data_IF_637557564834
#
_entry.id   IF_637557564834
#
_cell.length_a   1.000
_cell.length_b   1.000
_cell.length_c   1.000
_cell.angle_alpha   90.00
_cell.angle_beta   90.00
_cell.angle_gamma   90.00
#
_symmetry.space_group_name_H-M   'P 1'
#
loop_
_entity.id
_entity.type
_entity.pdbx_description
1 polymer ?
#
# COMPACT_ATOMS: atom_id res chain seq x y z
N UNK A 1 7.36 -30.94 10.48
CA UNK A 1 6.74 -30.44 9.43
C UNK A 1 5.76 -29.15 8.83
N UNK A 2 4.41 -29.57 9.46
CA UNK A 2 3.23 -28.76 9.83
C UNK A 2 4.08 -27.59 10.66
N UNK A 3 4.38 -27.77 11.71
CA UNK A 3 4.46 -26.51 12.70
C UNK A 3 5.58 -25.26 12.31
N UNK A 4 6.75 -26.17 11.22
CA UNK A 4 7.98 -25.33 11.06
C UNK A 4 7.65 -24.65 9.62
N UNK A 5 6.56 -25.07 9.05
CA UNK A 5 6.09 -24.41 7.93
C UNK A 5 4.89 -23.13 8.16
N UNK A 6 4.17 -23.30 9.12
CA UNK A 6 3.48 -22.34 8.86
C UNK A 6 4.15 -20.99 10.23
N UNK A 7 5.21 -21.04 10.38
CA UNK A 7 6.64 -20.07 11.13
C UNK A 7 6.71 -19.84 10.25
N UNK A 8 7.50 -20.50 8.55
CA UNK A 8 8.08 -19.81 7.56
C UNK A 8 7.31 -19.01 7.25
N UNK A 9 5.81 -19.27 6.76
CA UNK A 9 4.65 -18.26 6.24
C UNK A 9 4.71 -17.51 7.05
N UNK A 10 4.11 -17.62 8.26
CA UNK A 10 4.41 -16.32 9.26
C UNK A 10 5.47 -15.01 9.08
N UNK A 11 7.00 -15.41 9.24
CA UNK A 11 7.95 -15.03 8.73
C UNK A 11 8.18 -14.44 7.48
N UNK A 12 7.44 -14.67 6.25
CA UNK A 12 6.97 -14.48 5.35
C UNK A 12 6.57 -13.16 4.90
N UNK A 13 5.11 -13.87 5.71
CA UNK A 13 4.10 -12.44 5.33
C UNK A 13 4.89 -10.93 6.33
N UNK A 14 5.27 -11.29 7.30
CA UNK A 14 6.28 -10.18 8.30
C UNK A 14 6.98 -9.55 7.76
N UNK A 15 7.86 -9.81 6.65
CA UNK A 15 8.75 -9.48 6.35
C UNK A 15 8.33 -8.59 4.83
N UNK A 16 7.28 -8.81 3.99
CA UNK A 16 6.36 -8.54 2.84
C UNK A 16 5.61 -7.51 3.43
N UNK A 17 5.43 -7.57 4.59
CA UNK A 17 4.72 -6.20 5.24
C UNK A 17 5.54 -4.97 5.63
N UNK A 18 6.61 -5.78 5.88
CA UNK A 18 8.10 -4.44 6.01
C UNK A 18 8.11 -4.07 5.17
N UNK A 19 8.32 -4.61 3.57
CA UNK A 19 8.62 -4.55 2.59
C UNK A 19 7.42 -3.27 1.95
N UNK A 20 6.41 -3.48 2.68
CA UNK A 20 5.15 -2.62 1.57
C UNK A 20 5.58 -1.09 2.62
N UNK A 21 5.86 -1.37 3.90
CA UNK A 21 5.63 0.00 4.89
C UNK A 21 7.28 0.60 4.31
N UNK A 22 8.32 -0.29 4.12
CA UNK A 22 9.11 0.67 3.65
C UNK A 22 9.09 1.18 2.29
N UNK A 23 8.31 0.97 1.27
CA UNK A 23 8.05 1.16 -0.28
C UNK A 23 6.86 2.28 -0.27
N UNK A 24 6.28 2.18 1.08
CA UNK A 24 5.18 3.66 1.25
C UNK A 24 6.33 4.41 2.32
N UNK A 25 6.74 4.43 3.00
CA UNK A 25 7.63 5.41 3.44
C UNK A 25 8.93 6.74 2.53
N UNK A 26 9.37 5.44 1.60
CA UNK A 26 10.31 6.28 0.79
C UNK A 26 9.04 6.99 -0.53
N UNK A 27 8.13 6.12 -0.85
CA UNK A 27 6.93 6.76 -1.69
C UNK A 27 6.77 8.49 -0.87
N UNK A 28 6.46 8.21 0.18
CA UNK A 28 6.13 9.48 1.27
C UNK A 28 7.15 10.09 1.09
N UNK A 29 8.22 10.34 1.38
CA UNK A 29 9.53 11.15 0.96
C UNK A 29 9.60 11.36 -0.30
N UNK A 30 9.49 10.63 -1.75
CA UNK A 30 9.69 11.53 -2.90
C UNK A 30 8.68 12.48 -2.59
N UNK A 31 7.78 12.56 -2.91
CA UNK A 31 6.05 13.49 -2.57
C UNK A 31 6.73 14.41 -1.57
N UNK A 32 7.27 14.67 -0.39
CA UNK A 32 7.58 16.02 0.06
C UNK A 32 9.06 16.44 -0.70
N UNK A 33 9.82 15.60 -1.04
CA UNK A 33 10.71 16.02 -2.12
C UNK A 33 9.79 16.75 -3.62
N UNK A 34 9.13 16.25 -4.04
CA UNK A 34 8.80 16.90 -5.42
C UNK A 34 7.60 17.71 -5.14
N UNK A 35 6.99 17.89 -3.94
CA UNK A 35 6.60 19.00 -3.55
C UNK A 35 7.11 19.97 -3.08
N UNK A 36 8.79 20.37 -2.74
CA UNK A 36 9.69 20.98 -2.33
C UNK A 36 10.31 21.57 -4.10
N UNK A 37 10.53 20.66 -4.69
CA UNK A 37 10.98 20.66 -5.95
C UNK A 37 9.43 21.82 -6.81
N UNK A 38 8.22 21.80 -6.88
CA UNK A 38 7.22 22.26 -7.16
C UNK A 38 6.90 23.45 -6.78
N UNK A 39 7.22 24.24 -5.51
CA UNK A 39 7.29 25.28 -4.69
C UNK A 39 8.07 25.95 -4.99
N UNK A 40 9.52 25.34 -4.92
CA UNK A 40 11.33 25.85 -5.64
C UNK A 40 10.57 26.27 -7.27
N UNK A 41 10.21 25.78 -7.93
CA UNK A 41 9.92 26.04 -9.52
C UNK A 41 9.03 26.89 -9.53
N UNK A 42 7.81 27.23 -8.27
CA UNK A 42 6.83 28.01 -9.09
C UNK A 42 7.31 29.63 -8.28
N UNK A 43 8.47 29.41 -7.22
CA UNK A 43 9.10 30.58 -6.50
C UNK A 43 10.16 31.00 -7.75
N UNK A 44 10.53 30.40 -8.33
CA UNK A 44 11.41 30.65 -9.78
C UNK A 44 10.72 31.07 -10.71
N UNK A 45 9.32 30.72 -10.71
CA UNK A 45 8.16 30.95 -11.93
C UNK A 45 7.93 32.81 -11.63
N UNK A 46 7.78 32.98 -10.56
CA UNK A 46 7.57 34.61 -10.34
C UNK A 46 8.72 35.30 -10.48
N UNK A 47 9.69 34.75 -9.87
CA UNK A 47 10.91 35.92 -9.97
C UNK A 47 11.35 35.74 -11.62
N UNK A 48 11.28 34.89 -12.32
CA UNK A 48 11.46 34.74 -14.32
C UNK A 48 10.52 35.40 -14.85
N UNK A 49 9.24 35.40 -14.02
CA UNK A 49 8.32 36.32 -15.04
C UNK A 49 8.62 38.03 -14.33
N UNK A 50 8.98 38.07 -13.36
CA UNK A 50 9.51 39.85 -12.85
C UNK A 50 10.56 39.89 -14.02
N UNK A 51 11.58 38.82 -13.80
CA UNK A 51 12.47 39.16 -15.07
C UNK A 51 11.88 39.63 -16.46
N UNK A 52 11.19 38.63 -17.04
CA UNK A 52 10.47 38.70 -18.11
C UNK A 52 9.95 39.97 -18.00
N UNK A 53 9.50 40.47 -17.26
CA UNK A 53 8.78 41.89 -17.18
C UNK A 53 9.89 42.65 -17.87
N UNK A 54 10.99 42.82 -18.09
CA UNK A 54 12.11 43.71 -17.74
C UNK A 54 12.62 43.19 -19.51
N UNK A 55 12.47 42.70 -19.99
CA UNK A 55 12.85 42.23 -21.56
C UNK A 55 12.19 43.23 -22.58
N UNK A 56 13.29 43.83 -23.39
CA UNK A 56 12.75 45.05 -24.16
C UNK A 56 11.94 44.77 -25.15
N UNK A 57 11.97 43.51 -25.43
CA UNK A 57 10.63 43.27 -26.74
C UNK A 57 9.68 42.41 -26.36
N UNK A 58 8.73 42.72 -26.94
CA UNK A 58 7.16 41.54 -26.63
C UNK A 58 7.66 40.12 -27.12
N UNK A 59 8.19 39.56 -28.07
CA UNK A 59 8.33 38.39 -28.36
C UNK A 59 9.18 37.76 -27.32
N UNK A 60 10.26 38.21 -26.46
CA UNK A 60 11.32 37.93 -25.47
C UNK A 60 10.41 37.49 -24.41
N UNK A 61 9.51 38.56 -24.37
CA UNK A 61 8.77 38.28 -22.64
C UNK A 61 7.70 36.86 -22.48
N UNK A 62 7.09 36.98 -24.49
CA UNK A 62 5.93 35.95 -24.61
C UNK A 62 7.06 34.48 -24.22
N UNK A 63 7.74 34.42 -24.81
CA UNK A 63 8.51 33.17 -24.91
C UNK A 63 9.07 32.76 -23.60
N UNK A 64 9.82 33.56 -23.12
CA UNK A 64 10.04 33.29 -21.54
C UNK A 64 8.54 33.12 -20.42
N UNK A 65 8.03 33.52 -20.47
CA UNK A 65 5.85 33.13 -20.07
C UNK A 65 5.87 31.26 -20.64
N UNK A 66 5.80 31.62 -21.79
CA UNK A 66 5.35 30.23 -22.05
C UNK A 66 6.45 29.23 -21.84
N UNK A 67 7.77 29.16 -21.73
CA UNK A 67 8.65 27.94 -21.07
C UNK A 67 8.53 28.13 -19.85
N UNK A 68 8.05 28.75 -19.02
CA UNK A 68 7.82 28.69 -17.49
C UNK A 68 6.61 27.97 -17.70
N UNK A 69 5.86 28.45 -18.08
CA UNK A 69 4.09 27.46 -17.75
C UNK A 69 4.56 26.08 -18.32
N UNK A 70 5.52 25.52 -19.35
CA UNK A 70 5.14 24.42 -19.62
C UNK A 70 6.26 23.63 -18.16
N UNK A 71 7.25 24.69 -18.22
CA UNK A 71 7.83 23.48 -17.20
C UNK A 71 7.08 23.63 -15.73
N UNK A 72 5.99 24.62 -15.26
CA UNK A 72 5.61 24.49 -14.30
C UNK A 72 4.27 23.46 -14.48
N UNK A 73 3.74 22.92 -15.35
CA UNK A 73 2.74 21.82 -16.18
C UNK A 73 3.62 20.86 -15.86
N UNK A 74 4.76 20.79 -16.41
CA UNK A 74 5.62 19.49 -16.29
C UNK A 74 5.34 18.82 -14.88
N UNK A 75 5.71 19.30 -14.57
CA UNK A 75 6.17 19.22 -12.64
C UNK A 75 5.21 19.02 -12.01
N UNK A 76 3.94 19.98 -12.38
CA UNK A 76 2.13 19.16 -11.89
C UNK A 76 2.15 17.71 -12.55
N UNK A 77 2.57 17.34 -13.72
CA UNK A 77 1.88 16.08 -13.72
C UNK A 77 2.60 14.98 -13.40
N UNK A 78 4.00 15.59 -13.46
CA UNK A 78 4.72 14.44 -12.51
C UNK A 78 4.06 14.10 -11.26
N UNK A 79 3.88 15.30 -10.46
CA UNK A 79 3.16 15.10 -9.15
C UNK A 79 1.94 14.41 -9.05
N UNK A 80 1.13 14.57 -10.09
CA UNK A 80 0.06 14.25 -10.03
C UNK A 80 0.28 12.33 -10.37
N UNK A 81 1.10 12.07 -11.17
CA UNK A 81 1.58 10.67 -11.53
C UNK A 81 1.69 9.86 -9.94
N UNK A 82 2.94 10.49 -9.36
CA UNK A 82 3.08 10.14 -8.08
C UNK A 82 2.14 9.65 -7.48
N UNK A 83 1.21 10.77 -7.09
CA UNK A 83 0.22 10.76 -6.30
C UNK A 83 -0.92 9.40 -6.45
N UNK A 84 -1.12 9.20 -7.87
CA UNK A 84 -1.47 8.27 -8.74
C UNK A 84 -1.15 6.38 -8.32
N UNK A 85 0.13 6.60 -8.21
CA UNK A 85 0.78 5.40 -7.98
C UNK A 85 0.78 5.26 -6.68
N UNK A 86 1.02 6.48 -5.72
CA UNK A 86 0.54 6.06 -4.14
C UNK A 86 -0.49 5.13 -3.90
N UNK A 87 -1.67 6.22 -4.28
CA UNK A 87 -3.22 5.49 -4.02
C UNK A 87 -3.50 4.24 -4.43
N UNK A 88 -2.98 3.61 -5.54
CA UNK A 88 -2.67 2.43 -6.16
C UNK A 88 -1.62 1.69 -5.05
N UNK A 89 -0.54 1.69 -4.96
CA UNK A 89 0.13 0.76 -3.57
C UNK A 89 -0.75 0.47 -2.30
N UNK A 90 -1.25 1.80 -1.88
CA UNK A 90 -2.20 1.73 -0.27
C UNK A 90 -3.53 0.62 -0.77
N UNK A 91 -4.27 0.70 -2.09
CA UNK A 91 -4.94 -0.29 -2.39
C UNK A 91 -4.72 -1.71 -2.72
N UNK A 92 -3.62 -1.89 -2.82
CA UNK A 92 -2.49 -3.12 -2.96
C UNK A 92 -2.56 -3.94 -1.57
N UNK A 93 -1.54 -2.84 -1.02
CA UNK A 93 -1.46 -2.98 0.45
C UNK A 93 -2.80 -3.34 1.15
N UNK A 94 -4.09 -2.61 1.24
CA UNK A 94 -5.17 -3.26 1.85
C UNK A 94 -6.03 -4.66 1.41
N UNK A 95 -5.08 -4.86 0.25
CA UNK A 95 -6.22 -5.81 -0.49
C UNK A 95 -5.20 -7.07 0.24
N UNK A 96 -4.23 -7.10 0.43
CA UNK A 96 -3.21 -7.92 0.97
C UNK A 96 -3.82 -8.25 1.84
N UNK A 97 -3.29 -7.03 3.15
CA UNK A 97 -4.21 -7.37 4.40
C UNK A 97 -5.43 -8.21 4.12
N UNK A 98 -6.41 -7.74 3.52
CA UNK A 98 -7.84 -8.05 3.81
C UNK A 98 -7.57 -9.80 3.18
N UNK A 99 -6.71 -10.09 2.28
CA UNK A 99 -6.69 -11.53 1.87
C UNK A 99 -6.07 -12.44 2.81
N UNK A 100 -5.07 -12.03 3.72
CA UNK A 100 -4.25 -12.68 5.01
C UNK A 100 -5.24 -12.69 5.93
N UNK A 101 -6.22 -11.76 6.73
CA UNK A 101 -7.41 -12.02 7.19
C UNK A 101 -7.96 -12.91 6.68
N UNK A 102 -8.50 -13.08 5.66
CA UNK A 102 -9.65 -13.96 5.27
C UNK A 102 -9.14 -15.42 5.03
N UNK A 103 -7.35 -15.53 5.19
CA UNK A 103 -6.98 -16.59 5.47
C UNK A 103 -6.97 -17.18 6.50
N UNK A 104 -6.73 -16.35 7.60
CA UNK A 104 -6.74 -16.94 9.24
C UNK A 104 -7.99 -16.99 9.43
N UNK A 105 -9.13 -16.29 9.18
CA UNK A 105 -10.40 -16.34 9.63
C UNK A 105 -10.73 -18.18 8.96
N UNK A 106 -10.52 -18.30 7.64
CA UNK A 106 -10.64 -19.89 7.21
C UNK A 106 -10.00 -20.87 8.09
N UNK A 107 -8.44 -20.58 8.36
CA UNK A 107 -8.10 -21.83 9.66
C UNK A 107 -8.99 -21.57 11.15
N UNK A 108 -9.19 -20.74 11.31
CA UNK A 108 -9.63 -20.35 12.57
C UNK A 108 -11.23 -21.29 12.38
N UNK A 109 -11.95 -21.05 11.56
CA UNK A 109 -13.42 -21.73 11.13
C UNK A 109 -12.51 -23.69 11.05
N UNK A 110 -11.91 -23.96 9.93
CA UNK A 110 -11.33 -25.53 10.37
C UNK A 110 -11.01 -26.15 11.36
N UNK A 111 -10.25 -25.05 12.52
CA UNK A 111 -10.00 -25.74 13.80
C UNK A 111 -10.90 -25.97 14.92
N UNK A 112 -12.16 -25.01 14.78
CA UNK A 112 -13.00 -25.18 15.84
C UNK A 112 -14.26 -26.50 15.05
N UNK A 113 -14.02 -26.50 13.56
CA UNK A 113 -14.66 -27.64 13.15
C UNK A 113 -14.19 -29.20 13.66
N UNK A 114 -13.24 -29.05 13.44
CA UNK A 114 -11.91 -30.11 13.91
C UNK A 114 -12.28 -30.38 15.96
N UNK A 115 -12.72 -29.36 16.68
CA UNK A 115 -12.59 -29.59 17.50
C UNK A 115 -14.27 -29.93 18.08
N UNK A 116 -15.10 -29.38 17.61
CA UNK A 116 -16.42 -29.79 17.33
C UNK A 116 -16.97 -31.17 16.79
N UNK A 117 -15.77 -31.47 16.01
CA UNK A 117 -15.83 -32.91 15.47
C UNK A 117 -15.15 -34.00 16.34
N UNK A 118 -14.18 -34.17 17.31
CA UNK A 118 -13.51 -34.11 18.13
C UNK A 118 -14.60 -34.63 19.50
N UNK A 119 -15.37 -33.34 19.99
CA UNK A 119 -16.25 -33.08 20.83
C UNK A 119 -17.46 -34.79 20.86
N UNK A 120 -18.13 -34.24 19.42
CA UNK A 120 -19.11 -35.11 18.57
C UNK A 120 -18.61 -36.61 19.56
N UNK A 121 -17.39 -36.99 18.48
CA UNK A 121 -16.90 -38.64 18.46
C UNK A 121 -16.63 -38.63 20.29
N UNK A 122 -16.23 -38.22 20.52
CA UNK A 122 -16.38 -38.39 22.41
C UNK A 122 -17.25 -38.53 22.81
N UNK A 123 -18.64 -37.68 22.97
CA UNK A 123 -19.61 -37.79 23.45
C UNK A 123 -20.48 -38.85 22.90
N UNK A 124 -20.71 -39.21 21.48
CA UNK A 124 -21.08 -40.58 20.70
C UNK A 124 -20.33 -41.85 21.41
N UNK A 125 -18.93 -42.10 21.70
CA UNK A 125 -18.31 -43.15 22.51
C UNK A 125 -18.74 -43.36 24.04
N UNK A 126 -18.78 -42.03 24.27
CA UNK A 126 -18.86 -42.00 25.90
C UNK A 126 -20.65 -42.77 26.39
N UNK A 127 -21.28 -42.38 25.10
CA UNK A 127 -22.88 -42.93 25.51
C UNK A 127 -22.80 -43.88 24.64
N UNK A 128 -22.06 -44.49 23.49
CA UNK A 128 -22.12 -45.89 23.61
C UNK A 128 -21.17 -47.00 24.85
N UNK A 129 -20.48 -46.51 25.63
CA UNK A 129 -20.07 -46.75 26.65
C UNK A 129 -21.03 -47.31 27.93
N UNK A 130 -21.68 -46.34 28.37
CA UNK A 130 -22.81 -45.90 28.81
C UNK A 130 -23.90 -46.66 28.65
N UNK A 131 -23.97 -47.47 27.09
CA UNK A 131 -25.80 -48.19 27.07
C UNK A 131 -24.73 -49.74 26.91
N UNK A 132 -23.71 -50.02 27.22
CA UNK A 132 -23.23 -51.10 27.03
C UNK A 132 -23.55 -51.95 25.72
N UNK A 133 -23.92 -50.87 24.32
CA UNK A 133 -23.77 -51.76 23.12
C UNK A 133 -22.61 -51.84 22.89
N UNK A 134 -21.85 -52.73 23.16
CA UNK A 134 -20.73 -53.15 22.18
C UNK A 134 -21.15 -54.07 20.70
N UNK A 135 -21.10 -53.67 19.73
CA UNK A 135 -21.41 -54.46 18.55
C UNK A 135 -20.18 -55.36 18.10
#
# INVERSE_FOLDING_TARGET
>A
MEAEEAASDEKEAAKDIADAQARSALSAQLLAEQNTIVKEATADSTFYARQAAKLKTPEARTRAVDAQTIRAQAVRIQADVVKQAQRAMERVANRQSDWTASKRDKADMRAMADEQKLVLSKAKKDADDATGLYF
#
